data_IF_508538436979
#
_entry.id   IF_508538436979
#
_cell.length_a   1.000
_cell.length_b   1.000
_cell.length_c   1.000
_cell.angle_alpha   90.00
_cell.angle_beta   90.00
_cell.angle_gamma   90.00
#
_symmetry.space_group_name_H-M   'P 1'
#
loop_
_entity.id
_entity.type
_entity.pdbx_description
1 polymer ?
#
# COMPACT_ATOMS: atom_id res chain seq x y z
N UNK A 1 -8.76 -11.50 6.75
CA UNK A 1 -8.21 -10.92 7.67
C UNK A 1 -8.41 -11.61 9.25
N UNK A 2 -7.72 -11.36 10.28
CA UNK A 2 -8.32 -11.99 11.34
C UNK A 2 -8.68 -11.07 12.01
N UNK A 3 -10.13 -11.37 12.90
CA UNK A 3 -10.80 -10.91 13.70
C UNK A 3 -10.11 -10.07 14.56
N UNK A 4 -9.18 -10.30 15.56
CA UNK A 4 -8.59 -9.54 16.53
C UNK A 4 -7.49 -8.82 15.94
N UNK A 5 -7.05 -8.97 14.70
CA UNK A 5 -6.35 -7.58 14.01
C UNK A 5 -6.33 -6.34 13.36
N UNK A 6 -5.24 -5.76 14.08
CA UNK A 6 -5.57 -3.82 14.22
C UNK A 6 -4.73 -3.28 12.84
N UNK A 7 -5.33 -2.26 12.66
CA UNK A 7 -4.49 -1.69 11.29
C UNK A 7 -3.55 -0.61 11.79
N UNK A 8 -2.34 -0.52 11.55
CA UNK A 8 -1.25 0.19 12.29
C UNK A 8 -0.55 1.23 11.18
N UNK A 9 -0.97 0.96 9.76
CA UNK A 9 -0.72 2.21 9.19
C UNK A 9 -1.67 1.99 7.61
N UNK A 10 -2.32 3.00 7.27
CA UNK A 10 -2.83 3.12 5.94
C UNK A 10 -3.03 4.00 5.39
N UNK A 11 -1.84 3.96 3.76
CA UNK A 11 -1.41 5.18 2.77
C UNK A 11 -2.04 4.90 1.51
N UNK A 12 -2.98 6.47 1.86
CA UNK A 12 -3.63 6.44 0.20
C UNK A 12 -2.99 6.97 -0.87
N UNK A 13 -3.87 6.81 -1.94
CA UNK A 13 -3.26 7.00 -3.28
C UNK A 13 -2.12 6.66 -3.91
N UNK A 14 -2.04 5.03 -3.01
CA UNK A 14 -0.72 4.45 -3.62
C UNK A 14 -0.71 3.72 -4.76
N UNK A 15 -0.29 3.84 -5.54
CA UNK A 15 0.33 3.20 -6.92
C UNK A 15 0.92 2.21 -6.97
N UNK A 16 0.11 0.60 -7.50
CA UNK A 16 0.76 -0.46 -7.27
C UNK A 16 1.42 -0.82 -8.88
N UNK A 17 2.24 -1.08 -8.98
CA UNK A 17 2.79 -1.43 -10.64
C UNK A 17 3.35 -2.73 -10.66
N UNK A 18 3.29 -4.09 -11.03
CA UNK A 18 4.08 -5.21 -11.05
C UNK A 18 5.09 -5.57 -11.96
N UNK A 19 6.30 -5.64 -11.66
CA UNK A 19 7.86 -5.79 -11.94
C UNK A 19 7.83 -6.96 -13.03
N UNK A 20 6.76 -8.35 -13.12
CA UNK A 20 6.92 -8.46 -14.13
C UNK A 20 6.83 -8.09 -15.34
N UNK A 21 7.82 -8.93 -16.68
CA UNK A 21 7.96 -8.09 -17.73
C UNK A 21 6.77 -8.21 -18.57
N UNK A 22 5.37 -8.61 -18.50
CA UNK A 22 3.87 -8.72 -19.55
C UNK A 22 3.03 -7.89 -18.81
N UNK A 23 3.07 -7.27 -17.50
CA UNK A 23 2.01 -6.20 -17.03
C UNK A 23 2.23 -5.10 -16.93
N UNK A 24 1.57 -4.45 -18.06
CA UNK A 24 1.39 -2.56 -18.50
C UNK A 24 0.48 -2.26 -17.79
N UNK A 25 0.00 -2.59 -16.49
CA UNK A 25 -1.19 -1.80 -16.37
C UNK A 25 -0.93 -1.47 -14.79
N UNK A 26 -0.09 -0.04 -14.02
CA UNK A 26 -0.84 0.14 -12.80
C UNK A 26 -1.64 0.30 -12.04
N UNK A 27 -1.91 0.45 -10.60
CA UNK A 27 -3.28 0.85 -10.00
C UNK A 27 -3.36 1.67 -8.82
N UNK A 28 -4.12 2.57 -8.86
CA UNK A 28 -4.17 3.19 -7.50
C UNK A 28 -5.04 2.10 -6.43
N UNK A 29 -4.55 2.54 -5.06
CA UNK A 29 -5.22 2.13 -4.17
C UNK A 29 -4.81 2.51 -2.79
N UNK A 30 -5.48 1.84 -1.66
CA UNK A 30 -4.86 1.86 -0.36
C UNK A 30 -3.94 1.00 -0.28
N UNK A 31 -2.61 1.27 0.29
CA UNK A 31 -2.18 0.36 1.01
C UNK A 31 -1.98 0.12 2.34
N UNK A 32 -2.23 -0.94 3.16
CA UNK A 32 -3.26 -0.75 4.18
C UNK A 32 -1.86 -1.95 5.18
N UNK A 33 -1.50 -1.61 6.23
CA UNK A 33 -0.91 -2.55 7.29
C UNK A 33 -1.66 -2.92 8.48
N UNK A 34 -1.09 -4.01 8.60
CA UNK A 34 -2.24 -4.07 9.86
C UNK A 34 -1.01 -5.09 10.74
N UNK A 35 -0.98 -5.63 11.94
CA UNK A 35 -1.01 -6.49 13.03
C UNK A 35 0.05 -7.55 12.26
N UNK A 36 -0.68 -8.14 10.99
CA UNK A 36 0.12 -9.97 10.43
C UNK A 36 -0.57 -9.51 9.31
N UNK A 37 -1.05 -9.20 8.23
CA UNK A 37 -1.19 -9.10 6.81
C UNK A 37 -0.65 -7.54 6.11
N UNK A 38 -0.41 -7.76 4.68
CA UNK A 38 -0.32 -6.07 4.04
C UNK A 38 -1.08 -6.55 2.96
N UNK A 39 -2.21 -5.04 3.12
CA UNK A 39 -3.12 -5.07 2.05
C UNK A 39 -3.23 -4.11 1.38
N UNK A 40 -3.13 -4.63 0.01
CA UNK A 40 -3.66 -3.61 -1.43
C UNK A 40 -5.36 -3.29 -1.41
N UNK A 41 -5.94 -2.12 -1.20
CA UNK A 41 -7.09 -2.25 -1.05
C UNK A 41 -7.47 -1.26 -2.64
N UNK A 42 -8.21 -1.54 -3.89
CA UNK A 42 -8.55 -1.18 -4.93
C UNK A 42 -9.95 -0.93 -5.09
N UNK A 43 -10.53 -1.79 -4.69
CA UNK A 43 -12.20 -1.63 -4.41
C UNK A 43 -12.81 -1.03 -3.12
N UNK A 44 -13.34 -0.10 -2.34
CA UNK A 44 -13.71 0.15 -1.30
C UNK A 44 -14.90 1.29 -1.45
N UNK A 45 -15.61 0.92 -0.50
CA UNK A 45 -17.07 1.54 -0.38
C UNK A 45 -16.78 2.54 0.68
N UNK A 46 -15.33 2.92 1.04
CA UNK A 46 -15.24 4.11 1.61
C UNK A 46 -15.44 5.67 0.26
N UNK A 47 -16.57 6.58 1.10
CA UNK A 47 -16.92 7.58 0.23
C UNK A 47 -16.13 8.45 -0.05
N UNK A 48 -15.99 8.97 -1.31
CA UNK A 48 -15.38 10.15 -2.40
C UNK A 48 -15.25 11.43 -1.53
N UNK A 49 -15.29 11.59 -0.81
CA UNK A 49 -15.53 12.77 0.31
C UNK A 49 -14.64 12.61 1.24
N UNK A 50 -14.69 11.55 1.85
CA UNK A 50 -13.27 10.89 2.51
C UNK A 50 -12.26 10.68 2.30
N UNK A 51 -12.20 10.27 1.32
CA UNK A 51 -10.80 9.88 0.10
C UNK A 51 -10.51 11.18 0.07
N UNK A 52 -10.61 12.39 -0.67
CA UNK A 52 -10.24 13.54 -1.29
C UNK A 52 -10.05 14.52 0.42
N UNK A 53 -10.71 14.20 1.26
CA UNK A 53 -10.11 15.24 2.73
C UNK A 53 -9.04 14.70 3.25
N UNK A 54 -9.07 13.41 3.24
CA UNK A 54 -7.81 12.68 3.71
C UNK A 54 -6.34 12.82 2.97
N UNK A 55 -6.48 12.49 1.48
CA UNK A 55 -5.32 12.46 1.01
C UNK A 55 -4.46 13.99 0.70
N UNK A 56 -5.48 14.99 1.17
CA UNK A 56 -5.16 16.45 1.57
C UNK A 56 -4.02 16.21 2.62
N UNK A 57 -4.76 15.83 3.91
CA UNK A 57 -4.25 15.78 4.92
C UNK A 57 -3.07 14.74 5.32
N UNK A 58 -2.71 13.46 4.17
CA UNK A 58 -1.59 12.75 4.16
C UNK A 58 -0.86 13.62 3.71
N UNK A 59 -1.06 14.21 2.00
CA UNK A 59 0.51 15.08 1.60
C UNK A 59 0.85 15.65 2.34
N UNK A 60 -0.20 16.98 3.43
CA UNK A 60 0.49 17.47 3.97
C UNK A 60 1.49 16.80 5.13
N UNK A 61 1.18 16.36 5.88
CA UNK A 61 1.85 15.10 6.62
C UNK A 61 2.74 14.26 6.38
N UNK A 62 2.90 13.82 5.13
CA UNK A 62 4.20 13.06 4.38
C UNK A 62 4.82 14.08 4.12
N UNK A 63 4.76 15.30 3.78
CA UNK A 63 5.98 16.71 3.06
C UNK A 63 6.09 16.76 4.22
N UNK A 64 5.73 16.70 5.73
CA UNK A 64 6.57 17.11 6.86
C UNK A 64 7.49 16.51 7.54
N UNK A 65 6.40 14.85 7.66
CA UNK A 65 7.55 14.05 7.94
C UNK A 65 8.12 12.96 6.75
N UNK A 66 7.54 12.17 5.81
CA UNK A 66 8.14 11.66 5.36
C UNK A 66 7.79 10.20 6.03
N UNK A 67 7.51 9.87 7.17
CA UNK A 67 6.57 8.79 7.64
C UNK A 67 5.39 8.73 6.77
N UNK A 68 5.17 7.05 6.75
CA UNK A 68 4.84 6.58 6.15
C UNK A 68 3.68 5.56 7.14
N UNK A 69 4.25 5.51 8.22
CA UNK A 69 3.50 5.08 9.83
C UNK A 69 2.12 5.97 10.24
N UNK A 70 0.91 6.13 9.36
CA UNK A 70 -0.15 7.05 9.38
C UNK A 70 -1.12 6.16 9.59
N UNK A 71 -2.46 6.75 10.09
CA UNK A 71 -3.98 6.63 10.20
C UNK A 71 -4.46 7.00 10.32
N UNK A 72 -5.46 6.56 9.73
CA UNK A 72 -6.48 8.19 9.42
C UNK A 72 -7.82 7.60 9.91
N UNK A 73 -8.44 8.95 10.43
CA UNK A 73 -9.98 8.49 10.89
C UNK A 73 -11.08 8.04 9.97
N UNK A 74 -11.85 7.44 10.23
CA UNK A 74 -13.15 6.86 9.99
C UNK A 74 -12.72 5.79 8.75
N UNK A 75 -11.73 5.31 8.64
CA UNK A 75 -11.53 4.25 8.06
C UNK A 75 -10.92 2.71 9.25
N UNK A 76 -11.64 1.69 9.52
CA UNK A 76 -11.55 1.04 10.61
C UNK A 76 -11.36 -0.46 10.20
N UNK A 77 -11.33 -1.59 11.19
CA UNK A 77 -11.19 -3.31 10.56
C UNK A 77 -12.42 -3.38 10.11
N UNK A 78 -13.43 -2.80 10.53
CA UNK A 78 -15.19 -2.95 10.18
C UNK A 78 -15.17 -3.04 8.84
N UNK A 79 -14.76 -2.26 8.15
CA UNK A 79 -14.34 -1.38 6.46
C UNK A 79 -13.80 -2.27 5.82
N UNK A 80 -12.44 -2.39 6.21
CA UNK A 80 -11.48 -3.14 5.47
C UNK A 80 -11.73 -4.28 5.69
N UNK A 81 -12.32 -5.16 6.07
CA UNK A 81 -13.04 -6.47 6.65
C UNK A 81 -14.24 -6.65 5.56
N UNK A 82 -15.18 -5.73 4.91
CA UNK A 82 -16.22 -5.61 4.14
C UNK A 82 -15.43 -5.15 2.76
N UNK A 83 -14.35 -4.52 3.05
CA UNK A 83 -13.72 -4.50 1.22
C UNK A 83 -13.18 -5.85 0.75
N UNK A 84 -12.08 -6.24 1.92
CA UNK A 84 -11.74 -7.91 1.42
C UNK A 84 -12.53 -8.21 1.22
N UNK A 85 -14.04 -8.52 1.26
CA UNK A 85 -14.80 -9.83 0.76
C UNK A 85 -14.73 -9.28 -0.55
N UNK A 86 -14.04 -8.33 -1.33
CA UNK A 86 -14.07 -8.14 -2.62
C UNK A 86 -12.91 -8.80 -3.34
N UNK A 87 -12.71 -9.66 -4.05
CA UNK A 87 -11.51 -10.97 -4.42
C UNK A 87 -10.61 -10.27 -5.53
N UNK A 88 -11.05 -8.01 -5.43
CA UNK A 88 -10.25 -7.40 -6.71
C UNK A 88 -9.24 -7.02 -5.72
N UNK A 89 -9.57 -6.86 -4.08
CA UNK A 89 -8.58 -6.61 -3.00
C UNK A 89 -7.72 -7.74 -3.00
N UNK A 90 -6.52 -7.03 -2.39
CA UNK A 90 -4.94 -7.89 -2.35
C UNK A 90 -4.86 -8.33 -0.79
N UNK A 91 -5.06 -9.46 0.26
CA UNK A 91 -4.52 -9.72 1.38
C UNK A 91 -3.28 -10.38 1.07
N UNK A 92 -2.18 -9.95 2.35
CA UNK A 92 -1.05 -10.76 1.52
C UNK A 92 -0.28 -10.86 2.76
N UNK A 93 0.10 -12.05 3.91
CA UNK A 93 0.33 -12.80 5.00
C UNK A 93 2.04 -11.79 5.34
N UNK A 94 2.61 -11.75 6.12
CA UNK A 94 3.50 -11.65 6.41
C UNK A 94 4.60 -12.51 5.78
N UNK A 95 3.96 -14.05 5.87
CA UNK A 95 5.10 -15.24 6.07
C UNK A 95 5.14 -15.30 4.44
N UNK A 96 3.98 -15.25 3.30
CA UNK A 96 4.19 -14.80 2.15
C UNK A 96 5.13 -13.91 1.54
N UNK A 97 5.50 -13.25 2.21
CA UNK A 97 6.46 -12.14 1.90
C UNK A 97 8.14 -12.52 1.79
N UNK A 98 8.68 -12.41 0.95
CA UNK A 98 10.13 -13.46 0.71
C UNK A 98 11.13 -12.48 0.68
N UNK A 99 10.64 -10.89 0.29
CA UNK A 99 11.74 -9.68 0.38
C UNK A 99 10.58 -8.75 0.51
N UNK A 100 11.02 -7.54 1.28
CA UNK A 100 10.65 -6.40 1.53
C UNK A 100 11.86 -4.87 1.95
N UNK A 101 11.77 -4.68 0.86
CA UNK A 101 12.50 -3.33 0.79
C UNK A 101 12.11 -2.06 0.34
N UNK A 102 12.88 -1.00 0.45
CA UNK A 102 12.59 0.24 -0.27
C UNK A 102 13.83 1.07 -1.32
N UNK A 103 13.81 1.53 -2.12
CA UNK A 103 14.42 2.40 -2.76
C UNK A 103 14.00 3.93 -2.90
N UNK A 104 15.28 4.56 -3.10
CA UNK A 104 15.33 6.22 -3.09
C UNK A 104 15.48 6.52 -4.49
N UNK A 105 14.15 7.15 -5.49
CA UNK A 105 14.96 7.13 -6.93
C UNK A 105 14.25 8.84 -6.77
N UNK A 106 14.96 9.07 -8.10
CA UNK A 106 14.81 10.79 -8.19
C UNK A 106 13.68 11.22 -8.04
N UNK A 107 12.43 10.34 -8.78
CA UNK A 107 11.64 11.14 -9.22
C UNK A 107 10.44 10.76 -7.72
N UNK A 108 10.97 9.51 -7.11
CA UNK A 108 10.10 9.35 -5.67
C UNK A 108 10.51 8.30 -4.99
N UNK A 109 9.99 8.09 -3.56
CA UNK A 109 10.36 6.65 -2.76
C UNK A 109 9.57 5.76 -2.90
N UNK A 110 10.19 4.37 -3.36
CA UNK A 110 9.43 3.23 -3.78
C UNK A 110 9.39 1.75 -2.80
N UNK A 111 8.71 1.67 -2.35
CA UNK A 111 7.93 0.04 -1.99
C UNK A 111 8.31 -1.33 -2.76
N UNK A 112 9.39 -1.87 -2.91
CA UNK A 112 9.76 -2.91 -3.38
C UNK A 112 8.84 -4.63 -2.43
N UNK A 113 8.45 -5.47 -3.38
CA UNK A 113 7.76 -6.44 -2.35
C UNK A 113 7.79 -7.76 -3.51
N UNK A 114 8.51 -8.26 -2.87
CA UNK A 114 8.44 -9.92 -3.60
C UNK A 114 7.36 -10.76 -2.70
N UNK A 115 6.37 -11.64 -3.61
CA UNK A 115 5.48 -12.37 -2.49
C UNK A 115 5.10 -13.69 -3.20
N UNK A 116 4.95 -14.85 -2.66
CA UNK A 116 3.93 -15.85 -3.11
C UNK A 116 2.89 -15.72 -2.98
N UNK A 117 2.28 -15.51 -4.37
CA UNK A 117 0.57 -15.53 -4.48
C UNK A 117 0.47 -16.72 -5.61
N UNK A 118 -1.02 -17.34 -4.99
CA UNK A 118 -0.63 -18.37 -5.59
C UNK A 118 0.35 -19.78 -6.08
N UNK A 119 1.17 -19.92 -5.71
CA UNK A 119 2.27 -20.76 -5.69
C UNK A 119 3.37 -20.27 -6.92
N UNK A 120 3.12 -18.78 -7.43
CA UNK A 120 4.24 -18.23 -8.48
C UNK A 120 4.39 -16.90 -7.39
N UNK A 121 5.93 -16.98 -7.68
CA UNK A 121 6.76 -15.54 -7.24
C UNK A 121 6.04 -14.38 -8.15
N UNK A 122 5.60 -12.79 -7.16
CA UNK A 122 5.20 -11.64 -8.19
C UNK A 122 6.13 -10.93 -7.30
N UNK A 123 6.56 -9.80 -8.05
CA UNK A 123 7.10 -8.69 -7.76
C UNK A 123 6.51 -7.36 -7.96
N UNK A 124 5.81 -6.42 -6.97
CA UNK A 124 4.98 -5.31 -6.98
C UNK A 124 6.71 -4.09 -6.10
N UNK A 125 5.89 -3.16 -6.94
CA UNK A 125 6.58 -1.83 -7.02
C UNK A 125 4.99 -1.25 -6.27
N UNK A 126 5.20 0.02 -5.10
CA UNK A 126 4.79 0.43 -5.30
C UNK A 126 5.33 2.03 -4.38
N UNK A 127 4.49 3.18 -4.68
CA UNK A 127 4.97 4.53 -4.88
C UNK A 127 3.21 5.29 -4.38
N UNK A 128 3.55 6.32 -3.82
CA UNK A 128 2.79 7.26 -2.97
C UNK A 128 2.60 8.31 -4.24
N UNK A 129 1.30 8.50 -4.98
CA UNK A 129 0.78 9.65 -6.31
C UNK A 129 0.57 10.69 -5.78
N UNK A 130 1.08 11.93 -6.15
CA UNK A 130 1.17 13.06 -5.84
C UNK A 130 -0.20 14.10 -6.66
N UNK A 131 0.24 13.41 -8.32
CA UNK A 131 -0.29 14.42 -9.14
C UNK A 131 -1.16 12.95 -10.30
N UNK A 132 -2.03 13.61 -10.99
CA UNK A 132 -2.25 12.39 -12.52
C UNK A 132 -2.52 13.02 -13.22
N UNK A 133 -2.13 12.57 -14.43
CA UNK A 133 -2.72 12.51 -15.39
C UNK A 133 -4.19 11.88 -15.62
N UNK A 134 -5.68 12.67 -16.59
CA UNK A 134 -6.28 11.86 -16.59
C UNK A 134 -6.74 11.08 -17.95
N UNK A 135 -5.94 11.66 -18.50
CA UNK A 135 -6.29 11.56 -20.64
C UNK A 135 -4.86 11.03 -20.88
N UNK A 136 -4.51 9.78 -22.24
CA UNK A 136 -5.45 8.99 -22.35
C UNK A 136 -6.06 7.90 -21.03
N UNK A 137 -4.80 7.85 -20.51
CA UNK A 137 -5.45 6.77 -19.25
C UNK A 137 -4.99 7.36 -17.98
N UNK A 138 -5.62 6.61 -16.89
CA UNK A 138 -5.26 7.77 -15.42
C UNK A 138 -3.54 7.03 -14.83
N UNK A 139 -2.75 7.79 -14.86
CA UNK A 139 -1.19 7.52 -14.47
C UNK A 139 -0.81 8.41 -13.58
N UNK A 140 0.34 8.28 -12.73
CA UNK A 140 0.90 8.93 -11.80
C UNK A 140 1.87 10.12 -12.47
N UNK A 141 1.97 11.44 -12.61
CA UNK A 141 2.37 11.96 -13.13
C UNK A 141 3.86 12.36 -12.09
N UNK A 142 3.38 12.52 -10.85
CA UNK A 142 4.94 12.90 -9.97
C UNK A 142 4.54 11.67 -8.35
N UNK A 143 5.25 11.30 -7.82
CA UNK A 143 5.59 10.77 -6.42
C UNK A 143 5.87 11.53 -5.77
N UNK A 144 5.32 10.81 -4.25
CA UNK A 144 6.04 11.43 -3.00
C UNK A 144 7.39 11.03 -2.72
N UNK A 145 8.45 11.74 -2.25
CA UNK A 145 9.59 10.86 -1.35
C UNK A 145 9.10 11.26 0.28
N UNK A 146 8.71 9.45 0.79
CA UNK A 146 8.54 9.37 1.52
C UNK A 146 9.13 8.23 2.36
N UNK A 147 9.33 8.11 3.49
CA UNK A 147 10.03 6.99 4.25
C UNK A 147 9.22 5.44 4.87
N UNK A 148 10.14 4.55 3.94
CA UNK A 148 8.83 3.42 3.86
C UNK A 148 9.93 2.47 4.97
N UNK A 149 11.17 2.82 6.17
CA UNK A 149 11.89 2.13 6.71
C UNK A 149 10.75 1.64 7.82
N UNK A 150 10.18 2.47 8.37
CA UNK A 150 9.11 2.38 9.46
C UNK A 150 8.17 0.66 9.14
N UNK A 151 7.66 0.72 7.68
CA UNK A 151 6.83 -0.01 7.27
C UNK A 151 7.35 -1.03 7.30
N UNK A 152 8.99 -1.59 6.49
CA UNK A 152 9.89 -2.26 6.24
C UNK A 152 10.05 -3.34 7.66
N UNK A 153 10.22 -2.17 8.56
CA UNK A 153 10.68 -2.81 9.41
C UNK A 153 9.76 -3.65 10.73
N UNK A 154 8.69 -2.75 10.44
CA UNK A 154 7.47 -3.59 10.77
C UNK A 154 7.13 -4.67 10.63
N UNK A 155 7.07 -4.88 9.48
CA UNK A 155 7.15 -6.35 8.59
C UNK A 155 7.89 -7.71 9.17
N UNK A 156 8.87 -7.03 8.85
CA UNK A 156 10.43 -8.24 9.13
C UNK A 156 10.32 -8.33 10.38
N UNK A 157 10.14 -7.48 11.20
CA UNK A 157 9.78 -7.76 13.29
C UNK A 157 8.81 -8.65 13.23
N UNK A 158 8.01 -8.96 12.77
CA UNK A 158 6.58 -9.90 12.49
C UNK A 158 6.76 -11.22 11.85
N UNK A 159 7.71 -11.18 10.45
CA UNK A 159 7.84 -12.65 9.79
C UNK A 159 8.11 -13.26 11.23
N UNK A 160 7.61 -14.93 11.08
CA UNK A 160 7.82 -16.06 11.45
C UNK A 160 9.59 -16.59 10.80
N UNK A 161 10.51 -15.92 10.86
CA UNK A 161 12.19 -16.55 10.94
C UNK A 161 11.67 -17.95 10.84
N UNK A 162 11.53 -18.81 9.72
CA UNK A 162 12.05 -19.75 9.39
C UNK A 162 13.66 -20.19 8.92
N UNK A 163 14.09 -19.55 10.31
CA UNK A 163 15.77 -20.37 10.39
C UNK A 163 16.30 -21.24 9.42
#
# INVERSE_FOLDING_TARGET
MELDEKIQAHVLSVWRESMDFFSVWGREGMLILTDKHLMFITKTEAGMRWWGALRTRQLVKLHATKDVMITHDGYDEEKLRKDLENKKNHEIRFDDIFEISFEDKKWGDVLLLDVLEKGKKKKYQFGVARDWVKYPMKEPTKYMKVDWSGFVKYIKDRQKITK
#
